data_IF_757809595639
#
_entry.id   IF_757809595639
#
_cell.length_a   1.000
_cell.length_b   1.000
_cell.length_c   1.000
_cell.angle_alpha   90.00
_cell.angle_beta   90.00
_cell.angle_gamma   90.00
#
_symmetry.space_group_name_H-M   'P 1'
#
loop_
_entity.id
_entity.type
_entity.pdbx_description
1 polymer ?
#
# COMPACT_ATOMS: atom_id res chain seq x y z
N UNK A 1 75.57 -23.39 -40.09
CA UNK A 1 74.21 -24.46 -40.51
C UNK A 1 73.05 -23.72 -40.98
N UNK A 2 72.58 -24.57 -41.46
CA UNK A 2 71.16 -23.89 -41.72
C UNK A 2 69.99 -24.50 -41.31
N UNK A 3 68.87 -23.93 -40.81
CA UNK A 3 67.71 -24.71 -40.36
C UNK A 3 66.72 -25.29 -41.36
N UNK A 4 66.33 -26.24 -41.21
CA UNK A 4 65.84 -26.87 -42.75
C UNK A 4 64.95 -27.81 -41.86
N UNK A 5 63.86 -27.72 -42.64
CA UNK A 5 62.07 -28.80 -41.93
C UNK A 5 62.57 -29.89 -42.16
N UNK A 6 61.73 -30.81 -40.98
CA UNK A 6 62.02 -31.96 -40.94
C UNK A 6 61.85 -32.95 -41.92
N UNK A 7 62.73 -33.74 -42.55
CA UNK A 7 62.05 -35.03 -43.58
C UNK A 7 60.38 -35.55 -44.12
N UNK A 8 60.00 -35.54 -42.38
CA UNK A 8 58.58 -35.74 -42.71
C UNK A 8 57.42 -35.03 -42.43
N UNK A 9 58.20 -33.73 -42.46
CA UNK A 9 57.37 -32.40 -42.62
C UNK A 9 56.79 -32.30 -40.80
N UNK A 10 55.32 -31.07 -40.37
CA UNK A 10 55.25 -30.86 -39.77
C UNK A 10 53.74 -31.31 -39.25
N UNK A 11 53.67 -31.41 -37.91
CA UNK A 11 51.91 -32.47 -38.08
C UNK A 11 51.06 -31.35 -38.22
N UNK A 12 49.91 -31.35 -39.15
CA UNK A 12 48.67 -30.94 -39.44
C UNK A 12 48.35 -29.68 -38.46
N UNK A 13 48.35 -28.45 -38.36
CA UNK A 13 47.67 -27.43 -37.47
C UNK A 13 46.27 -27.19 -37.80
N UNK A 14 45.40 -27.31 -36.89
CA UNK A 14 44.43 -27.07 -37.26
C UNK A 14 43.71 -25.45 -37.25
N UNK A 15 43.68 -25.02 -38.70
CA UNK A 15 43.05 -24.05 -38.63
C UNK A 15 41.96 -23.33 -38.77
N UNK A 16 41.10 -24.38 -39.10
CA UNK A 16 39.56 -24.60 -38.97
C UNK A 16 38.85 -24.26 -37.74
N UNK A 17 37.78 -23.28 -37.98
CA UNK A 17 37.19 -23.00 -37.11
C UNK A 17 36.10 -23.98 -36.33
N UNK A 18 36.26 -24.94 -34.55
CA UNK A 18 35.95 -25.50 -34.26
C UNK A 18 34.94 -25.47 -32.44
N UNK A 19 33.77 -25.04 -33.67
CA UNK A 19 32.77 -24.07 -32.40
C UNK A 19 31.74 -25.20 -32.51
N UNK A 20 31.41 -26.67 -31.78
CA UNK A 20 30.41 -27.34 -31.68
C UNK A 20 29.35 -26.81 -31.02
N UNK A 21 28.15 -27.11 -31.85
CA UNK A 21 26.92 -26.78 -31.27
C UNK A 21 26.53 -27.68 -30.25
N UNK A 22 26.38 -26.89 -29.28
CA UNK A 22 26.09 -27.87 -27.83
C UNK A 22 24.40 -27.58 -27.50
N UNK A 23 23.82 -28.50 -26.75
CA UNK A 23 22.74 -28.27 -26.09
C UNK A 23 21.17 -28.57 -26.89
N UNK A 24 20.24 -28.28 -26.22
CA UNK A 24 19.01 -29.28 -26.72
C UNK A 24 18.41 -28.52 -27.60
N UNK A 25 17.46 -29.25 -28.25
CA UNK A 25 16.78 -28.84 -29.18
C UNK A 25 15.92 -27.64 -28.61
N UNK A 26 16.06 -26.33 -29.22
CA UNK A 26 15.19 -25.20 -29.02
C UNK A 26 13.21 -25.73 -28.57
N UNK A 27 13.06 -26.34 -28.99
CA UNK A 27 11.92 -26.74 -28.59
C UNK A 27 11.59 -27.51 -27.30
N UNK A 28 12.80 -28.09 -26.72
CA UNK A 28 12.70 -28.89 -25.34
C UNK A 28 12.66 -27.57 -24.39
N UNK A 29 13.70 -27.04 -24.75
CA UNK A 29 13.90 -25.24 -23.98
C UNK A 29 12.29 -24.74 -23.82
N UNK A 30 11.34 -24.56 -24.97
CA UNK A 30 9.90 -24.19 -24.96
C UNK A 30 9.12 -24.75 -24.16
N UNK A 31 9.37 -26.22 -24.16
CA UNK A 31 8.25 -26.56 -23.40
C UNK A 31 8.56 -27.11 -21.95
N UNK A 32 10.05 -26.99 -21.56
CA UNK A 32 10.13 -26.95 -20.44
C UNK A 32 10.29 -26.00 -19.77
N UNK A 33 10.46 -24.87 -20.32
CA UNK A 33 9.91 -23.63 -19.82
C UNK A 33 8.79 -23.28 -19.42
N UNK A 34 7.74 -23.36 -20.52
CA UNK A 34 6.24 -23.39 -20.16
C UNK A 34 5.52 -24.35 -19.11
N UNK A 35 5.88 -25.32 -19.32
CA UNK A 35 5.49 -26.60 -17.63
C UNK A 35 6.82 -26.08 -16.59
N UNK A 36 7.45 -25.39 -16.79
CA UNK A 36 7.31 -24.59 -15.47
C UNK A 36 6.69 -23.94 -14.50
N UNK A 37 6.52 -22.93 -15.49
CA UNK A 37 5.66 -21.70 -15.58
C UNK A 37 4.42 -21.85 -15.51
N UNK A 38 3.70 -22.75 -16.10
CA UNK A 38 2.04 -23.82 -16.00
C UNK A 38 1.95 -24.11 -14.69
N UNK A 39 2.70 -25.00 -13.92
CA UNK A 39 2.53 -25.25 -12.67
C UNK A 39 3.05 -24.54 -11.53
N UNK A 40 3.88 -23.26 -11.94
CA UNK A 40 4.10 -22.24 -11.34
C UNK A 40 2.33 -21.46 -10.63
N UNK A 41 2.08 -21.19 -11.92
CA UNK A 41 0.36 -20.88 -11.78
C UNK A 41 -0.14 -21.66 -11.36
N UNK A 42 -0.62 -22.77 -11.22
CA UNK A 42 -1.14 -23.90 -10.53
C UNK A 42 -0.78 -24.03 -8.98
N UNK A 43 0.26 -23.70 -8.79
CA UNK A 43 0.89 -23.46 -6.95
C UNK A 43 0.16 -22.18 -6.57
N UNK A 44 0.15 -20.87 -7.31
CA UNK A 44 -0.04 -19.46 -7.36
C UNK A 44 -1.68 -19.26 -7.03
N UNK A 45 -2.21 -20.20 -7.68
CA UNK A 45 -3.64 -19.92 -7.87
C UNK A 45 -4.18 -20.52 -6.68
N UNK A 46 -3.83 -21.77 -5.95
CA UNK A 46 -4.54 -22.38 -4.93
C UNK A 46 -4.35 -21.06 -3.24
N UNK A 47 -2.69 -20.79 -3.57
CA UNK A 47 -2.26 -19.57 -2.55
C UNK A 47 -3.32 -18.51 -2.40
N UNK A 48 -3.78 -17.99 -3.71
CA UNK A 48 -4.67 -17.17 -4.32
C UNK A 48 -6.08 -16.95 -3.11
N UNK A 49 -6.67 -18.86 -3.79
CA UNK A 49 -7.84 -18.95 -2.66
C UNK A 49 -7.86 -19.40 -1.45
N UNK A 50 -6.49 -19.10 -1.15
CA UNK A 50 -6.60 -19.53 0.88
C UNK A 50 -6.47 -17.73 1.05
N UNK A 51 -5.60 -16.90 0.50
CA UNK A 51 -5.80 -15.56 0.84
C UNK A 51 -6.89 -14.88 0.56
N UNK A 52 -8.00 -15.31 0.07
CA UNK A 52 -8.99 -14.92 0.04
C UNK A 52 -10.00 -15.35 0.59
N UNK A 53 -9.77 -16.25 1.20
CA UNK A 53 -10.52 -16.86 2.37
C UNK A 53 -9.95 -16.21 3.84
N UNK A 54 -9.07 -15.72 3.92
CA UNK A 54 -8.05 -15.29 4.99
C UNK A 54 -8.81 -13.79 4.97
N UNK A 55 -9.17 -12.93 3.87
CA UNK A 55 -9.57 -11.81 3.68
C UNK A 55 -10.57 -11.54 3.53
N UNK A 56 -11.64 -13.06 3.57
CA UNK A 56 -13.00 -12.63 3.54
C UNK A 56 -13.10 -12.75 5.19
N UNK A 57 -12.69 -14.05 6.23
CA UNK A 57 -12.59 -14.16 7.16
C UNK A 57 -12.48 -12.98 8.23
N UNK A 58 -11.17 -12.19 7.39
CA UNK A 58 -10.72 -11.02 8.35
C UNK A 58 -12.27 -9.66 7.95
N UNK A 59 -12.38 -9.48 6.80
CA UNK A 59 -13.28 -8.85 6.50
C UNK A 59 -14.23 -8.92 7.56
N UNK A 60 -15.10 -10.29 7.37
CA UNK A 60 -16.69 -10.67 8.34
C UNK A 60 -16.34 -10.43 10.02
N UNK A 61 -15.20 -10.61 10.38
CA UNK A 61 -14.35 -9.87 11.61
C UNK A 61 -14.69 -8.79 12.07
N UNK A 62 -14.13 -7.86 11.03
CA UNK A 62 -14.34 -6.14 11.25
C UNK A 62 -15.89 -6.02 11.43
N UNK A 63 -17.08 -6.24 10.24
CA UNK A 63 -18.01 -6.33 9.82
C UNK A 63 -19.19 -6.58 11.45
N UNK A 64 -18.39 -8.00 12.46
CA UNK A 64 -19.24 -7.70 13.04
C UNK A 64 -18.64 -6.90 14.54
N UNK A 65 -17.20 -6.41 14.40
CA UNK A 65 -17.01 -5.33 15.50
C UNK A 65 -17.09 -4.18 14.85
N UNK A 66 -17.16 -3.46 13.69
CA UNK A 66 -17.47 -1.86 13.49
C UNK A 66 -18.74 -1.61 14.17
N UNK A 67 -19.89 -1.93 14.39
CA UNK A 67 -20.53 -1.38 15.13
C UNK A 67 -20.81 -0.76 16.46
N UNK A 68 -20.18 -1.74 17.41
CA UNK A 68 -19.33 -1.20 18.49
C UNK A 68 -18.47 -0.20 18.67
N UNK A 69 -18.05 -0.30 17.76
CA UNK A 69 -16.21 0.64 17.33
C UNK A 69 -16.74 2.01 16.84
N UNK A 70 -17.93 1.89 16.01
CA UNK A 70 -18.53 2.80 15.87
C UNK A 70 -19.40 3.49 16.54
N UNK A 71 -20.08 2.73 17.17
CA UNK A 71 -21.01 3.45 19.01
C UNK A 71 -20.09 4.30 19.73
N UNK A 72 -19.10 3.57 20.15
CA UNK A 72 -17.97 4.20 20.92
C UNK A 72 -17.33 5.53 20.41
N UNK A 73 -17.01 5.39 19.39
CA UNK A 73 -16.79 7.02 18.47
C UNK A 73 -17.88 8.04 18.50
N UNK A 74 -18.80 7.51 18.03
CA UNK A 74 -20.38 8.41 18.06
C UNK A 74 -20.47 9.43 19.53
N UNK A 75 -20.10 8.25 20.71
CA UNK A 75 -20.33 9.08 22.23
C UNK A 75 -19.25 9.96 22.25
N UNK A 76 -17.79 9.30 22.10
CA UNK A 76 -16.93 10.83 22.19
C UNK A 76 -17.04 11.20 21.76
N UNK A 77 -17.67 11.48 20.24
CA UNK A 77 -17.34 12.76 19.58
C UNK A 77 -18.66 14.04 20.15
N UNK A 78 -19.62 13.08 20.51
CA UNK A 78 -20.93 13.62 21.41
C UNK A 78 -20.80 14.28 22.72
N UNK A 79 -19.62 13.60 23.34
CA UNK A 79 -18.72 14.26 24.36
C UNK A 79 -18.16 15.69 24.27
N UNK A 80 -17.62 15.46 23.01
CA UNK A 80 -16.31 16.34 22.37
C UNK A 80 -17.16 17.81 22.23
N UNK A 81 -18.14 17.76 21.38
CA UNK A 81 -19.12 18.41 20.47
C UNK A 81 -19.54 18.83 22.00
N UNK A 82 -20.87 18.71 22.73
CA UNK A 82 -21.40 19.37 24.18
C UNK A 82 -20.30 19.85 25.03
N UNK A 83 -19.02 19.86 24.97
CA UNK A 83 -17.82 20.01 26.22
C UNK A 83 -17.55 21.54 24.81
N UNK A 84 -16.87 21.13 23.49
CA UNK A 84 -16.84 22.32 23.03
C UNK A 84 -18.12 23.10 23.31
N UNK A 85 -19.49 22.81 22.58
CA UNK A 85 -20.37 24.36 23.00
C UNK A 85 -20.33 24.94 24.22
N UNK A 86 -20.35 24.16 25.51
CA UNK A 86 -19.94 24.83 26.59
C UNK A 86 -19.11 25.82 27.00
N UNK A 87 -17.68 25.45 26.54
CA UNK A 87 -17.00 26.25 26.07
C UNK A 87 -16.74 27.91 25.47
N UNK A 88 -17.33 27.50 24.46
CA UNK A 88 -17.79 28.51 23.35
C UNK A 88 -18.69 29.88 23.72
N UNK A 89 -19.73 29.15 24.61
CA UNK A 89 -20.93 29.88 25.57
C UNK A 89 -19.86 30.41 26.94
N UNK A 90 -19.07 30.11 27.34
CA UNK A 90 -18.13 30.57 28.47
C UNK A 90 -17.21 32.04 27.82
N UNK A 91 -16.37 31.52 26.60
CA UNK A 91 -15.37 32.18 26.17
C UNK A 91 -16.62 33.85 25.28
N UNK A 92 -17.86 33.35 24.95
CA UNK A 92 -18.92 34.37 24.64
C UNK A 92 -18.76 35.15 25.56
N UNK A 93 -19.24 34.40 27.26
CA UNK A 93 -19.69 35.67 27.92
C UNK A 93 -18.30 37.11 28.32
N UNK A 94 -17.19 36.27 27.74
CA UNK A 94 -16.01 37.47 28.00
C UNK A 94 -15.78 38.24 27.07
N UNK A 95 -16.29 37.61 25.61
CA UNK A 95 -16.21 38.36 24.54
C UNK A 95 -17.07 40.20 24.59
N UNK A 96 -15.70 41.06 23.49
CA UNK A 96 -16.96 42.65 23.49
C UNK A 96 -17.83 42.38 22.67
N UNK A 97 -18.36 43.61 22.77
CA UNK A 97 -20.03 43.41 21.67
C UNK A 97 -20.25 43.21 20.33
N UNK A 98 -18.95 43.74 19.19
CA UNK A 98 -18.94 43.49 18.06
C UNK A 98 -17.86 42.10 17.59
N UNK A 99 -17.22 41.57 18.65
CA UNK A 99 -16.76 40.28 18.72
C UNK A 99 -18.07 39.23 19.19
N UNK A 100 -18.82 39.44 20.09
CA UNK A 100 -19.85 38.54 19.80
C UNK A 100 -20.74 38.33 18.13
N UNK A 101 -21.23 39.77 18.25
CA UNK A 101 -21.62 39.62 16.76
C UNK A 101 -21.44 38.48 15.51
N UNK A 102 -19.87 38.97 15.83
CA UNK A 102 -18.87 38.05 14.64
C UNK A 102 -18.93 36.66 15.22
N UNK A 103 -19.34 36.27 16.19
CA UNK A 103 -18.94 35.07 16.57
C UNK A 103 -20.12 34.43 16.27
N UNK A 104 -21.29 34.69 16.43
CA UNK A 104 -22.83 34.12 16.63
C UNK A 104 -23.01 34.05 15.03
N UNK A 105 -22.02 34.55 14.21
CA UNK A 105 -22.45 34.45 12.45
C UNK A 105 -22.41 32.78 12.41
N UNK A 106 -23.44 32.21 11.56
CA UNK A 106 -23.56 31.01 11.23
C UNK A 106 -22.31 30.84 10.08
N UNK A 107 -21.39 29.96 10.18
CA UNK A 107 -20.19 29.64 9.14
C UNK A 107 -20.91 29.06 7.70
N UNK A 108 -22.42 28.06 7.95
CA UNK A 108 -22.33 27.37 6.95
C UNK A 108 -24.24 27.72 7.19
N UNK A 109 -24.74 27.92 5.71
CA UNK A 109 -26.22 28.47 6.16
C UNK A 109 -27.31 27.08 5.45
N UNK A 110 -26.19 26.20 5.27
CA UNK A 110 -27.39 24.97 4.99
C UNK A 110 -27.45 23.95 6.02
N UNK A 111 -28.73 24.50 6.33
CA UNK A 111 -29.44 23.50 7.81
C UNK A 111 -29.78 21.90 7.36
N UNK A 112 -29.53 21.06 6.47
CA UNK A 112 -30.01 19.95 6.00
C UNK A 112 -29.29 19.16 6.62
N UNK A 113 -27.54 19.58 7.22
CA UNK A 113 -26.49 18.55 7.91
C UNK A 113 -26.30 18.86 9.23
N UNK A 114 -25.84 18.12 9.72
CA UNK A 114 -25.14 18.09 11.32
C UNK A 114 -23.60 18.46 10.61
N UNK A 115 -22.45 19.30 11.12
CA UNK A 115 -21.54 19.34 10.71
C UNK A 115 -20.59 19.66 12.07
N UNK A 116 -20.20 18.33 12.67
CA UNK A 116 -19.21 17.58 13.50
C UNK A 116 -17.69 19.08 13.39
N UNK A 117 -17.74 19.73 14.52
CA UNK A 117 -16.29 20.38 14.80
C UNK A 117 -14.96 19.82 14.15
N UNK A 118 -14.06 20.14 13.47
CA UNK A 118 -12.94 19.32 13.55
C UNK A 118 -12.03 20.14 14.63
N UNK A 119 -11.68 18.86 15.54
CA UNK A 119 -10.27 19.03 16.59
C UNK A 119 -9.15 19.32 16.03
N UNK A 120 -8.79 20.28 15.85
CA UNK A 120 -7.35 20.66 15.56
C UNK A 120 -6.96 20.60 17.08
N UNK A 121 -5.24 20.08 17.15
CA UNK A 121 -4.90 20.42 18.49
C UNK A 121 -4.48 21.44 18.24
N UNK A 122 -5.12 22.15 19.70
CA UNK A 122 -4.17 23.78 19.42
C UNK A 122 -2.73 23.47 19.55
N UNK A 123 -2.23 24.56 19.18
CA UNK A 123 -0.78 25.22 19.61
C UNK A 123 -0.21 24.55 20.49
N UNK A 124 0.93 23.71 20.54
CA UNK A 124 1.25 22.91 22.35
C UNK A 124 1.28 23.87 23.09
N UNK A 125 1.17 23.59 24.30
CA UNK A 125 1.36 24.61 25.30
C UNK A 125 2.35 25.27 25.66
N UNK A 126 3.51 24.58 25.42
CA UNK A 126 4.72 24.78 24.99
C UNK A 126 5.34 26.43 23.78
N UNK A 127 4.44 25.67 23.09
CA UNK A 127 4.20 27.08 21.64
C UNK A 127 3.17 28.71 22.18
N UNK A 128 3.34 28.60 23.09
CA UNK A 128 2.82 29.74 23.63
C UNK A 128 3.10 31.08 24.85
#
# INVERSE_FOLDING_TARGET
MQDLPPIGGYEPVQWKRNVPARGFRPSIYFWGITGLISFGFYRYYQGINEQRELARERNWARFFLEPMLVAEEDRNIARRYFSEKARQELVRESMSEENKAKFDEEIYHDKSKTRFPRYTAGVHPADR
#
